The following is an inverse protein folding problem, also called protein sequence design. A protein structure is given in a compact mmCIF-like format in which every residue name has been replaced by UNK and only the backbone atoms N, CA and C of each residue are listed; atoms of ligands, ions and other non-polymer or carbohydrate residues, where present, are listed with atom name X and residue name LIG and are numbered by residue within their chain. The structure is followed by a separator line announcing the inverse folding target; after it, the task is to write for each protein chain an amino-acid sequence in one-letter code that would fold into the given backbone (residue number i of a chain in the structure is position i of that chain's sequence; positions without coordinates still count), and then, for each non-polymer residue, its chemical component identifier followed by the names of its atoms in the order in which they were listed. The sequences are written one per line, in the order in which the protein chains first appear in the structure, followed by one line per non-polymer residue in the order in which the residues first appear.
data_IF_843019170774
#
_entry.id   IF_843019170774
#
_cell.length_a   1.000
_cell.length_b   1.000
_cell.length_c   1.000
_cell.angle_alpha   90.00
_cell.angle_beta   90.00
_cell.angle_gamma   90.00
#
_symmetry.space_group_name_H-M   'P 1'
#
loop_
_entity.id
_entity.type
_entity.pdbx_description
1 polymer ?
#
# COMPACT_ATOMS: atom_id res chain seq x y z
N UNK A 1 8.86 4.28 6.22
CA UNK A 1 7.72 4.06 7.04
C UNK A 1 6.86 3.03 6.62
N UNK A 2 6.33 2.90 5.42
CA UNK A 2 5.69 1.74 5.21
C UNK A 2 5.93 -0.14 5.15
N UNK A 3 7.21 0.09 4.32
CA UNK A 3 7.98 -1.12 4.61
C UNK A 3 8.58 -1.74 6.23
N UNK A 4 8.46 -0.44 6.78
CA UNK A 4 9.12 -0.85 8.39
C UNK A 4 7.27 -1.37 9.10
N UNK A 5 6.44 -1.39 8.60
CA UNK A 5 5.51 -2.22 9.20
C UNK A 5 5.57 -3.10 8.99
N UNK A 6 5.91 -3.68 8.23
CA UNK A 6 5.83 -5.20 7.67
C UNK A 6 6.70 -5.81 8.09
N UNK A 7 8.21 -5.40 8.44
CA UNK A 7 9.05 -6.07 8.68
C UNK A 7 8.86 -5.94 10.29
N UNK A 8 8.56 -4.97 10.72
CA UNK A 8 8.23 -4.53 12.48
C UNK A 8 7.38 -6.25 13.24
N UNK A 9 5.78 -6.30 12.33
CA UNK A 9 5.26 -6.86 12.52
C UNK A 9 5.67 -8.62 11.88
N UNK A 10 6.74 -8.49 11.02
CA UNK A 10 6.84 -9.95 10.68
C UNK A 10 7.98 -10.63 11.52
N UNK A 11 8.63 -9.71 12.33
CA UNK A 11 10.11 -9.72 13.05
C UNK A 11 9.01 -9.93 14.55
N UNK A 12 7.81 -9.53 14.87
CA UNK A 12 6.94 -9.63 15.76
C UNK A 12 6.30 -11.10 15.89
N UNK A 13 6.07 -12.12 14.55
CA UNK A 13 5.76 -13.03 14.53
C UNK A 13 6.80 -14.32 14.18
N UNK A 14 8.08 -13.29 14.88
CA UNK A 14 9.06 -14.71 14.23
C UNK A 14 9.92 -14.78 12.77
N UNK A 15 9.77 -14.07 12.16
CA UNK A 15 10.51 -13.93 10.62
C UNK A 15 11.47 -12.91 10.54
N UNK A 16 12.79 -12.87 9.74
CA UNK A 16 13.54 -12.36 9.72
C UNK A 16 13.78 -11.52 8.23
N UNK A 17 12.63 -10.41 8.39
CA UNK A 17 12.68 -9.80 7.21
C UNK A 17 13.32 -8.52 6.90
N UNK A 18 13.92 -8.02 6.29
CA UNK A 18 14.82 -6.92 5.67
C UNK A 18 14.16 -5.97 4.96
N UNK A 19 14.66 -4.82 4.42
CA UNK A 19 14.05 -4.09 3.57
C UNK A 19 15.23 -3.74 2.15
N UNK A 20 15.12 -4.36 1.21
CA UNK A 20 16.10 -3.25 0.06
C UNK A 20 15.36 -2.27 -0.64
N UNK A 21 16.13 -1.08 -0.50
CA UNK A 21 16.11 -0.04 -0.78
C UNK A 21 16.42 -0.03 -3.01
N UNK A 22 15.60 0.14 -3.36
CA UNK A 22 15.42 0.38 -4.79
C UNK A 22 15.33 2.12 -5.54
N UNK A 23 15.76 2.56 -6.51
CA UNK A 23 15.56 3.68 -6.77
C UNK A 23 14.23 4.21 -6.77
N UNK A 24 13.05 3.50 -7.01
CA UNK A 24 11.60 3.94 -6.67
C UNK A 24 10.77 3.79 -5.17
N UNK A 25 11.91 2.93 -4.28
CA UNK A 25 11.21 2.42 -2.82
C UNK A 25 11.73 1.64 -2.25
N UNK A 26 11.19 0.71 -0.82
CA UNK A 26 11.57 -0.22 -0.66
C UNK A 26 11.60 -1.40 -0.69
N UNK A 27 11.31 -2.53 -0.69
CA UNK A 27 10.60 -3.53 -0.96
C UNK A 27 10.90 -4.62 0.56
N UNK A 28 10.23 -4.88 1.54
CA UNK A 28 10.27 -6.01 2.45
C UNK A 28 10.59 -7.18 2.19
N UNK A 29 11.43 -7.84 2.26
CA UNK A 29 11.94 -9.41 1.79
C UNK A 29 11.66 -10.18 3.17
N UNK A 30 11.18 -11.21 3.11
CA UNK A 30 11.06 -12.31 4.23
C UNK A 30 10.16 -12.02 5.22
N UNK A 31 9.57 -10.50 5.28
CA UNK A 31 9.12 -10.58 6.55
C UNK A 31 7.57 -11.53 6.45
N UNK A 32 6.86 -11.33 5.42
CA UNK A 32 5.63 -12.51 5.45
C UNK A 32 5.94 -13.88 5.00
N UNK A 33 7.16 -14.64 5.35
CA UNK A 33 7.35 -15.87 5.15
C UNK A 33 6.96 -16.38 6.19
N UNK A 34 5.67 -16.70 6.55
CA UNK A 34 4.70 -17.61 7.59
C UNK A 34 3.58 -18.45 7.35
N UNK A 35 3.34 -19.17 8.19
CA UNK A 35 2.57 -20.69 7.12
C UNK A 35 1.00 -20.23 7.56
N UNK A 36 1.15 -19.53 8.58
CA UNK A 36 -0.65 -18.66 9.17
C UNK A 36 -0.81 -17.97 8.27
N UNK A 37 -1.77 -18.07 7.44
CA UNK A 37 -2.49 -16.89 6.88
C UNK A 37 -2.95 -15.33 7.72
N UNK A 38 -3.75 -15.80 8.91
CA UNK A 38 -4.22 -14.66 9.78
C UNK A 38 -2.46 -13.58 9.92
N UNK A 39 -1.47 -14.46 10.37
CA UNK A 39 -0.16 -13.95 10.33
C UNK A 39 0.10 -13.03 9.67
N UNK A 40 0.01 -13.45 8.32
CA UNK A 40 0.61 -12.92 7.00
C UNK A 40 -0.56 -11.74 6.92
N UNK A 41 -1.81 -12.05 7.08
CA UNK A 41 -2.63 -10.49 6.67
C UNK A 41 -2.02 -9.46 7.62
N UNK A 42 -2.27 -9.63 8.72
CA UNK A 42 -1.39 -9.16 9.68
C UNK A 42 -0.12 -7.84 9.57
N UNK A 43 0.65 -8.93 9.04
CA UNK A 43 1.85 -8.50 7.86
C UNK A 43 1.94 -7.85 7.37
N UNK A 44 1.15 -7.70 6.26
CA UNK A 44 0.36 -7.42 5.03
C UNK A 44 -0.11 -5.73 5.47
N UNK A 45 -0.78 -5.59 6.31
CA UNK A 45 -2.07 -5.05 6.64
C UNK A 45 -1.19 -3.84 7.43
N UNK A 46 0.38 -4.22 8.18
CA UNK A 46 1.05 -2.93 8.95
C UNK A 46 1.51 -2.31 8.52
N UNK A 47 2.43 -2.31 6.77
CA UNK A 47 2.81 -1.57 6.25
C UNK A 47 1.64 -0.33 6.05
N UNK A 48 0.61 -0.57 5.51
CA UNK A 48 -0.44 0.99 5.67
C UNK A 48 -0.94 1.29 6.66
N UNK A 49 -1.43 0.23 7.84
CA UNK A 49 -1.78 0.93 8.95
C UNK A 49 -0.27 1.65 9.62
N UNK A 50 0.86 1.50 9.70
CA UNK A 50 1.56 2.45 10.24
C UNK A 50 1.95 3.74 9.62
N UNK A 51 1.38 3.55 8.21
CA UNK A 51 1.64 5.24 7.42
C UNK A 51 0.48 5.90 7.91
N UNK A 52 -0.72 5.76 7.93
CA UNK A 52 -2.25 5.50 8.75
C UNK A 52 -2.25 6.49 9.32
N UNK A 53 -1.20 5.88 10.70
CA UNK A 53 -1.19 6.56 11.96
C UNK A 53 -0.27 7.64 12.23
N UNK A 54 1.07 7.40 11.37
CA UNK A 54 1.74 8.78 11.16
C UNK A 54 0.93 9.95 10.68
N UNK A 55 0.19 9.61 9.23
CA UNK A 55 -0.53 10.57 9.04
C UNK A 55 -1.54 11.22 10.13
N UNK A 56 -2.48 10.32 10.77
CA UNK A 56 -3.10 10.68 12.20
C UNK A 56 -2.45 11.62 13.01
N UNK A 57 -1.01 11.36 13.53
CA UNK A 57 -0.01 11.84 14.51
C UNK A 57 0.09 13.18 13.83
N UNK A 58 0.19 13.27 12.24
CA UNK A 58 0.73 14.53 11.69
C UNK A 58 -0.24 15.20 12.20
N UNK A 59 -1.53 14.87 11.54
CA UNK A 59 -2.53 15.67 11.45
C UNK A 59 -2.99 16.41 12.68
N UNK A 60 -2.83 15.11 14.11
CA UNK A 60 -3.22 15.97 15.11
C UNK A 60 -2.33 17.31 15.86
N UNK A 61 -0.99 16.78 15.44
CA UNK A 61 0.39 18.06 15.88
C UNK A 61 -0.30 19.45 14.77
N UNK A 62 -0.88 18.90 13.81
CA UNK A 62 -1.25 20.44 12.67
C UNK A 62 -2.44 21.03 13.70
N UNK A 63 -3.89 20.17 13.82
CA UNK A 63 -4.71 20.58 14.56
C UNK A 63 -4.53 21.51 16.19
N UNK A 64 -3.37 20.16 16.58
CA UNK A 64 -2.71 21.31 17.73
C UNK A 64 -2.01 22.29 18.16
N UNK A 65 -1.83 22.35 16.91
CA UNK A 65 -1.52 24.24 16.39
C UNK A 65 0.45 24.16 17.19
N UNK A 66 0.78 22.05 17.64
CA UNK A 66 2.23 22.35 17.57
C UNK A 66 3.05 22.30 16.08
N UNK A 67 2.74 22.74 15.28
CA UNK A 67 3.13 23.23 13.78
C UNK A 67 2.20 24.64 13.36
N UNK A 68 3.07 25.78 13.01
CA UNK A 68 2.72 27.00 12.73
C UNK A 68 1.98 26.83 11.89
N UNK A 69 0.50 27.66 11.48
CA UNK A 69 -0.12 27.76 10.45
C UNK A 69 0.16 29.01 9.68
N UNK A 70 1.37 30.02 9.66
CA UNK A 70 1.39 30.64 9.02
C UNK A 70 1.40 30.31 7.52
N UNK A 71 1.22 31.55 6.99
CA UNK A 71 1.18 31.21 5.22
C UNK A 71 2.58 31.97 4.80
N UNK A 72 3.27 32.42 5.19
CA UNK A 72 4.71 34.01 5.15
C UNK A 72 5.16 33.55 5.77
N UNK A 73 6.72 33.68 5.42
CA UNK A 73 7.76 33.03 6.33
C UNK A 73 8.89 31.97 6.11
N UNK A 74 8.99 32.08 7.18
CA UNK A 74 10.05 30.35 7.58
C UNK A 74 9.23 29.37 7.27
N UNK A 75 8.24 29.55 7.93
CA UNK A 75 7.12 28.86 8.26
C UNK A 75 6.19 27.59 6.76
N UNK A 76 6.44 28.85 5.95
CA UNK A 76 5.66 28.33 4.70
C UNK A 76 6.30 27.24 3.98
N UNK A 77 7.64 26.97 4.15
CA UNK A 77 8.18 25.25 3.86
C UNK A 77 8.87 24.46 4.79
N UNK A 78 8.08 24.69 5.71
CA UNK A 78 7.62 23.75 7.04
C UNK A 78 6.23 23.32 6.68
N UNK A 79 5.58 24.01 6.08
CA UNK A 79 3.61 24.13 6.16
C UNK A 79 3.86 23.22 4.96
N UNK A 80 4.60 23.41 3.81
CA UNK A 80 4.62 22.90 2.63
C UNK A 80 4.88 21.09 2.58
N UNK A 81 6.28 20.89 3.43
CA UNK A 81 6.53 19.79 3.40
C UNK A 81 5.55 18.78 4.70
N UNK A 82 5.20 19.75 5.67
CA UNK A 82 3.72 19.26 5.96
C UNK A 82 2.70 18.45 5.14
N UNK A 83 1.78 19.66 4.63
CA UNK A 83 1.02 18.82 3.88
C UNK A 83 1.47 17.93 2.72
N UNK A 84 2.68 18.08 2.14
CA UNK A 84 3.29 16.90 1.56
C UNK A 84 3.36 15.48 2.16
N UNK A 85 4.00 15.44 3.37
CA UNK A 85 3.95 14.21 4.17
C UNK A 85 2.37 13.69 4.68
N UNK A 86 1.44 14.37 5.01
CA UNK A 86 0.54 14.38 5.11
C UNK A 86 -0.64 13.83 3.57
N UNK A 87 -0.27 14.34 2.49
CA UNK A 87 -0.48 13.97 1.11
C UNK A 87 -0.20 12.23 1.19
N UNK A 88 0.98 12.28 1.40
CA UNK A 88 1.68 10.79 0.95
C UNK A 88 1.31 9.77 1.52
N UNK A 89 1.42 10.19 2.79
CA UNK A 89 0.57 9.14 4.00
C UNK A 89 -0.61 8.82 4.18
N UNK A 90 -1.16 9.48 3.55
CA UNK A 90 -2.75 9.22 3.43
C UNK A 90 -2.88 8.33 1.83
N UNK A 91 -2.37 9.11 0.61
CA UNK A 91 -2.90 7.91 -0.67
C UNK A 91 -2.13 7.09 -1.00
N UNK A 92 -0.83 7.14 -0.50
CA UNK A 92 0.08 5.78 -0.75
C UNK A 92 -0.59 4.61 0.36
N UNK A 93 -0.86 4.72 1.25
CA UNK A 93 -1.68 3.23 1.53
C UNK A 93 -2.89 3.35 0.94
N UNK A 94 -3.82 4.30 1.00
CA UNK A 94 -5.09 3.87 0.08
C UNK A 94 -4.93 3.24 -1.60
N UNK A 95 -3.86 3.64 -2.32
CA UNK A 95 -3.35 2.89 -2.86
C UNK A 95 -3.20 1.37 -2.59
N UNK A 96 -2.37 1.16 -2.17
CA UNK A 96 -1.54 -0.28 -1.57
C UNK A 96 -2.78 -1.03 -1.36
N UNK A 97 -3.99 -0.30 -0.54
CA UNK A 97 -5.01 -1.17 0.13
C UNK A 97 -5.64 -1.63 -1.07
N UNK A 98 -5.37 -1.17 -2.13
CA UNK A 98 -6.88 -1.34 -3.37
C UNK A 98 -6.56 -2.92 -3.76
N UNK A 99 -7.57 -3.82 -4.07
CA UNK A 99 -7.74 -5.42 -3.91
C UNK A 99 -7.01 -5.63 -5.80
N UNK A 100 -5.79 -5.33 -5.66
CA UNK A 100 -5.33 -5.46 -6.51
C UNK A 100 -3.96 -6.01 -6.42
N UNK A 101 -3.43 -7.19 -6.77
CA UNK A 101 -2.45 -8.26 -6.70
C UNK A 101 -1.11 -7.57 -7.70
N UNK A 102 -0.08 -6.89 -7.56
CA UNK A 102 0.78 -7.58 -6.15
C UNK A 102 0.37 -6.13 -4.50
N UNK A 103 0.06 -5.23 -4.86
CA UNK A 103 -0.28 -4.16 -3.99
C UNK A 103 -0.88 -5.25 -2.84
N UNK A 104 -0.71 -4.63 -0.88
CA UNK A 104 -1.16 -5.43 -0.07
C UNK A 104 -2.52 -5.81 0.17
N UNK A 105 -3.80 -4.45 -0.25
CA UNK A 105 -4.81 -5.16 -0.41
C UNK A 105 -5.03 -6.04 -1.00
N UNK A 106 -4.59 -6.21 -2.42
CA UNK A 106 -4.55 -7.78 -3.42
C UNK A 106 -3.97 -8.89 -2.45
N UNK A 107 -2.92 -8.67 -1.74
CA UNK A 107 -2.02 -9.61 -1.06
C UNK A 107 -3.00 -10.32 0.17
N UNK A 108 -3.38 -9.12 1.06
CA UNK A 108 -4.21 -9.52 2.21
C UNK A 108 -5.25 -10.27 1.87
N UNK A 109 -6.26 -9.90 0.64
CA UNK A 109 -7.33 -10.57 0.53
C UNK A 109 -7.38 -11.55 -0.15
N UNK A 110 -6.13 -12.40 -0.78
CA UNK A 110 -5.88 -13.33 -1.56
C UNK A 110 -5.91 -14.60 -0.09
N UNK A 111 -5.09 -13.84 0.87
CA UNK A 111 -4.87 -15.13 1.90
C UNK A 111 -5.62 -14.76 3.00
N UNK A 112 -6.99 -13.82 2.79
CA UNK A 112 -8.12 -13.84 3.59
C UNK A 112 -9.30 -14.97 2.61
N UNK A 113 -9.53 -14.69 1.30
CA UNK A 113 -9.94 -15.96 0.61
C UNK A 113 -9.38 -17.34 0.83
N UNK A 114 -8.48 -17.16 0.73
CA UNK A 114 -7.27 -18.69 0.93
C UNK A 114 -7.82 -19.33 2.17
N UNK A 115 -8.39 -18.50 3.44
CA UNK A 115 -9.03 -19.33 4.29
C UNK A 115 -10.23 -19.88 4.57
N UNK A 116 -11.06 -19.86 3.45
CA UNK A 116 -12.08 -20.48 2.85
C UNK A 116 -12.40 -20.89 1.61
N UNK A 117 -11.59 -20.46 0.88
CA UNK A 117 -11.42 -20.86 -0.74
C UNK A 117 -10.29 -21.67 -0.99
N UNK A 118 -10.38 -22.80 -2.31
CA UNK A 118 -8.95 -22.97 -2.68
C UNK A 118 -8.48 -22.68 -3.64
N UNK A 119 -9.53 -22.34 -4.36
CA UNK A 119 -9.30 -21.07 -5.74
C UNK A 119 -9.34 -19.47 -5.47
N UNK A 120 -8.59 -19.22 -4.20
CA UNK A 120 -8.49 -18.20 -3.57
C UNK A 120 -7.86 -17.15 -4.68
N UNK A 121 -6.57 -17.92 -5.11
CA UNK A 121 -5.62 -17.32 -6.65
C UNK A 121 -6.18 -17.11 -7.96
N UNK A 122 -6.99 -17.31 -8.05
CA UNK A 122 -7.72 -17.39 -9.38
C UNK A 122 -8.59 -16.43 -9.09
N UNK A 123 -9.28 -16.03 -8.68
CA UNK A 123 -10.37 -15.01 -7.76
C UNK A 123 -9.97 -13.75 -7.94
N UNK A 124 -8.74 -13.52 -6.72
CA UNK A 124 -7.83 -12.17 -6.52
C UNK A 124 -7.20 -11.81 -8.11
N UNK A 125 -6.68 -12.54 -8.74
CA UNK A 125 -6.35 -12.22 -9.91
C UNK A 125 -7.30 -11.72 -10.63
N UNK A 126 -8.66 -12.37 -11.13
CA UNK A 126 -9.92 -11.91 -11.97
C UNK A 126 -10.24 -10.10 -10.91
N UNK A 127 -10.21 -10.49 -9.87
CA UNK A 127 -10.89 -9.22 -9.19
C UNK A 127 -9.73 -8.36 -9.14
N UNK A 128 -8.64 -8.35 -9.33
CA UNK A 128 -7.59 -7.57 -10.10
C UNK A 128 -7.45 -7.12 -11.12
N UNK A 129 -8.14 -7.69 -12.31
CA UNK A 129 -8.34 -7.31 -13.24
C UNK A 129 -9.23 -6.31 -13.55
N UNK A 130 -10.57 -6.44 -13.09
CA UNK A 130 -12.00 -5.59 -13.05
C UNK A 130 -11.10 -4.03 -12.44
N UNK A 131 -10.74 -4.57 -11.33
CA UNK A 131 -10.60 -3.19 -10.74
C UNK A 131 -8.99 -2.30 -11.36
N UNK A 132 -8.25 -2.64 -11.89
CA UNK A 132 -7.76 -1.77 -12.79
C UNK A 132 -7.99 -1.58 -13.71
N UNK A 133 -9.01 -2.20 -15.04
CA UNK A 133 -9.76 -1.22 -15.56
C UNK A 133 -10.32 -0.34 -15.47
N UNK A 134 -11.56 -0.46 -14.12
CA UNK A 134 -12.02 0.62 -13.71
C UNK A 134 -10.92 2.17 -12.98
N UNK A 135 -9.79 1.52 -12.56
CA UNK A 135 -8.54 2.17 -12.53
C UNK A 135 -8.39 2.75 -13.73
N UNK A 136 -8.48 2.18 -14.65
CA UNK A 136 -7.98 2.82 -16.13
C UNK A 136 -8.61 3.79 -16.88
N UNK A 137 -9.61 3.56 -16.65
CA UNK A 137 -11.17 4.12 -17.08
C UNK A 137 -11.16 5.83 -16.09
N UNK A 138 -10.97 5.47 -15.03
CA UNK A 138 -10.79 6.66 -14.36
C UNK A 138 -9.92 7.98 -14.04
N UNK A 139 -8.76 7.41 -14.36
CA UNK A 139 -7.25 8.03 -14.96
C UNK A 139 -7.39 8.77 -15.84
N UNK A 140 -8.28 7.79 -16.89
CA UNK A 140 -7.87 8.23 -18.34
C UNK A 140 -8.61 9.68 -18.33
N UNK A 141 -9.86 9.72 -17.55
CA UNK A 141 -11.12 10.78 -17.43
C UNK A 141 -9.97 12.40 -16.31
N UNK A 142 -8.89 11.84 -15.78
CA UNK A 142 -8.41 12.63 -14.73
C UNK A 142 -6.66 13.32 -16.03
N UNK A 143 -6.76 12.40 -16.90
CA UNK A 143 -5.25 12.92 -17.76
C UNK A 143 -4.22 12.48 -16.68
N UNK A 144 -4.26 11.42 -16.19
CA UNK A 144 -3.02 11.25 -15.26
C UNK A 144 -2.53 9.81 -16.33
N UNK A 145 -1.67 9.91 -17.01
CA UNK A 145 -0.86 9.09 -17.80
C UNK A 145 0.05 7.84 -17.11
N UNK A 146 0.60 8.34 -15.87
CA UNK A 146 1.54 7.27 -14.85
C UNK A 146 0.55 6.53 -14.29
N UNK A 147 -0.45 7.13 -13.75
CA UNK A 147 -1.30 6.26 -13.13
C UNK A 147 -1.84 4.72 -13.96
N UNK A 148 -2.37 5.50 -15.52
CA UNK A 148 -2.80 4.76 -16.30
C UNK A 148 -1.99 3.28 -16.81
N UNK A 149 -0.62 4.24 -17.10
CA UNK A 149 0.60 2.93 -17.08
C UNK A 149 0.73 1.90 -15.96
N UNK A 150 0.83 2.42 -14.53
CA UNK A 150 1.11 1.64 -13.50
C UNK A 150 0.11 0.60 -13.49
N UNK A 151 -1.56 1.04 -13.87
CA UNK A 151 -2.89 -0.12 -13.70
C UNK A 151 -2.65 -1.13 -14.96
N UNK A 152 -2.58 -0.52 -15.91
CA UNK A 152 -1.84 -1.38 -17.92
C UNK A 152 -0.73 -2.75 -17.34
N UNK A 153 0.15 -2.16 -16.38
CA UNK A 153 1.32 -2.87 -16.20
C UNK A 153 0.76 -4.08 -14.93
N UNK A 154 -0.25 -3.45 -14.38
CA UNK A 154 -0.62 -4.58 -12.87
C UNK A 154 -1.48 -5.67 -13.95
N UNK A 155 -2.54 -4.57 -14.45
CA UNK A 155 -3.65 -5.86 -15.41
C UNK A 155 -3.31 -6.70 -15.82
N UNK A 156 -2.22 -6.73 -17.08
CA UNK A 156 -0.99 -7.27 -17.75
C UNK A 156 -0.69 -8.40 -17.05
N UNK A 157 0.20 -8.41 -15.70
CA UNK A 157 0.58 -9.21 -14.62
C UNK A 157 -0.55 -10.27 -14.18
N UNK A 158 -1.88 -9.37 -14.23
CA UNK A 158 -2.52 -10.32 -13.12
C UNK A 158 -3.40 -11.31 -14.22
N UNK A 159 -3.61 -11.00 -15.39
CA UNK A 159 -4.13 -11.49 -16.49
C UNK A 159 -3.47 -12.96 -16.91
N UNK A 160 -1.75 -12.69 -16.71
CA UNK A 160 -0.91 -13.97 -17.02
C UNK A 160 -0.85 -14.73 -15.65
N UNK A 161 -1.27 -14.25 -14.69
CA UNK A 161 -1.13 -15.08 -13.43
C UNK A 161 -2.54 -15.81 -13.26
N UNK A 162 -3.52 -15.31 -13.88
CA UNK A 162 -4.95 -16.04 -13.49
C UNK A 162 -4.55 -17.24 -14.81
N UNK A 163 -4.28 -17.05 -15.87
CA UNK A 163 -3.57 -18.02 -17.08
C UNK A 163 -3.10 -19.19 -16.77
N UNK A 164 -1.88 -18.65 -15.55
CA UNK A 164 -1.04 -20.16 -14.60
C UNK A 164 -2.48 -20.65 -13.58
N UNK A 165 -3.18 -20.40 -12.96
CA UNK A 165 -4.06 -20.65 -11.84
C UNK A 165 -5.06 -21.70 -12.56
#
# INVERSE_FOLDING_TARGET
VHELGHVFMGKYFGTQGYIILHGFGGVAIGSNNLSNRWKRIAVTLAGPGIQLLLYAFILFLSEARVIPHEKDGPWLKVNLFVGFLLFINLYWPILNLLPVFPLDGGQALRDFLGLFLRSADKIIFGISVIVCVLAIVYFAKTENYFMIFLFIMMAMQNIELFKRT
#
